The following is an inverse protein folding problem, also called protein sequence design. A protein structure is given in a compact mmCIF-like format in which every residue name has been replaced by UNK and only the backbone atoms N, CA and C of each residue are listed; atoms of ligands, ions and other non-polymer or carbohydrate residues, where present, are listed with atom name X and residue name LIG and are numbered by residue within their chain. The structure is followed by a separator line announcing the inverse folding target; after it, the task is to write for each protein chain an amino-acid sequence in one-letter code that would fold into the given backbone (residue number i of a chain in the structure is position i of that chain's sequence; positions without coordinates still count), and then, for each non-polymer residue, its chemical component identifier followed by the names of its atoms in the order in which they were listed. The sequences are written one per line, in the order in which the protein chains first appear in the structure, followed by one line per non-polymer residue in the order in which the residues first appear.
data_IF_469505674293
#
_entry.id   IF_469505674293
#
_cell.length_a   1.000
_cell.length_b   1.000
_cell.length_c   1.000
_cell.angle_alpha   90.00
_cell.angle_beta   90.00
_cell.angle_gamma   90.00
#
_symmetry.space_group_name_H-M   'P 1'
#
loop_
_entity.id
_entity.type
_entity.pdbx_description
1 polymer ?
#
# COMPACT_ATOMS: atom_id res chain seq x y z
N UNK A 1 -6.75 -12.22 1.50
CA UNK A 1 -5.55 -11.19 0.95
C UNK A 1 -5.84 -10.28 0.63
N UNK A 2 -4.99 -9.19 0.11
CA UNK A 2 -4.64 -7.57 0.16
C UNK A 2 -4.24 -7.51 -1.18
N UNK A 3 -4.74 -6.64 -2.02
CA UNK A 3 -4.85 -6.30 -3.84
C UNK A 3 -4.29 -4.82 -3.67
N UNK A 4 -3.72 -4.15 -3.46
CA UNK A 4 -3.32 -2.57 -3.44
C UNK A 4 -2.42 -2.14 -4.67
N UNK A 5 -3.74 -1.38 -5.32
CA UNK A 5 -3.40 -0.37 -6.67
C UNK A 5 -2.66 0.55 -6.06
N UNK A 6 -1.81 0.68 -6.13
CA UNK A 6 -0.81 2.10 -5.95
C UNK A 6 -0.65 2.78 -7.68
N UNK A 7 -1.42 3.30 -7.78
CA UNK A 7 -1.19 4.00 -9.49
C UNK A 7 -0.51 4.93 -9.55
N UNK A 8 0.49 5.54 -8.64
CA UNK A 8 0.99 6.81 -8.50
C UNK A 8 0.80 8.32 -9.12
N UNK A 9 1.72 8.70 -9.54
CA UNK A 9 1.34 10.08 -10.69
C UNK A 9 0.45 9.52 -12.11
N UNK A 10 -0.48 8.49 -12.12
CA UNK A 10 -0.63 8.07 -13.15
C UNK A 10 -3.03 8.18 -12.92
N UNK A 11 -3.31 8.46 -14.23
CA UNK A 11 -4.36 8.09 -14.57
C UNK A 11 -4.93 9.81 -14.92
N UNK A 12 -6.06 9.71 -15.94
CA UNK A 12 -6.84 10.85 -16.17
C UNK A 12 -8.54 10.35 -15.85
N UNK A 13 -9.85 11.10 -15.85
CA UNK A 13 -10.96 10.67 -15.67
C UNK A 13 -11.21 9.76 -16.48
N UNK A 14 -10.83 9.25 -17.64
CA UNK A 14 -10.87 8.46 -19.01
C UNK A 14 -10.08 6.78 -18.19
N UNK A 15 -9.36 7.12 -17.51
CA UNK A 15 -8.68 6.02 -17.14
C UNK A 15 -9.37 5.17 -16.34
N UNK A 16 -10.58 5.66 -15.50
CA UNK A 16 -11.42 5.03 -14.60
C UNK A 16 -12.34 3.83 -15.29
N UNK A 17 -12.47 3.91 -16.92
CA UNK A 17 -13.14 3.01 -17.46
C UNK A 17 -12.91 2.02 -17.38
N UNK A 18 -11.70 1.70 -17.09
CA UNK A 18 -10.64 0.20 -16.97
C UNK A 18 -11.16 -0.60 -15.98
N UNK A 19 -12.00 -0.02 -14.54
CA UNK A 19 -12.53 -0.28 -13.51
C UNK A 19 -13.10 -1.21 -13.84
N UNK A 20 -14.48 -1.14 -15.31
CA UNK A 20 -14.81 -1.68 -15.19
C UNK A 20 -15.08 -3.01 -15.22
N UNK A 21 -13.98 -3.29 -15.83
CA UNK A 21 -13.23 -5.06 -16.15
C UNK A 21 -13.06 -5.24 -14.96
N UNK A 22 -12.47 -4.79 -14.00
CA UNK A 22 -12.14 -5.30 -12.93
C UNK A 22 -13.62 -5.08 -11.63
N UNK A 23 -14.27 -4.90 -11.92
CA UNK A 23 -15.58 -4.78 -11.10
C UNK A 23 -15.87 -5.57 -11.54
N UNK A 24 -16.30 -6.39 -12.98
CA UNK A 24 -16.90 -7.94 -13.34
C UNK A 24 -16.44 -8.37 -13.38
N UNK A 25 -14.92 -8.75 -13.33
CA UNK A 25 -14.21 -9.58 -12.51
C UNK A 25 -14.35 -10.10 -11.01
N UNK A 26 -14.39 -8.72 -10.48
CA UNK A 26 -14.34 -9.00 -8.67
C UNK A 26 -15.74 -9.69 -8.57
N UNK A 27 -16.89 -9.36 -9.01
CA UNK A 27 -18.16 -9.84 -8.60
C UNK A 27 -18.46 -11.24 -8.84
N UNK A 28 -17.82 -11.84 -10.02
CA UNK A 28 -18.05 -13.00 -10.33
C UNK A 28 -16.31 -13.96 -10.23
N UNK A 29 -15.47 -13.39 -9.05
CA UNK A 29 -14.67 -14.14 -8.41
C UNK A 29 -15.25 -14.91 -7.65
N UNK A 30 -14.90 -16.19 -7.59
CA UNK A 30 -15.19 -17.31 -6.49
C UNK A 30 -14.70 -17.76 -4.81
N UNK A 31 -13.56 -16.80 -4.88
CA UNK A 31 -12.89 -16.46 -3.84
C UNK A 31 -12.60 -14.86 -3.56
N UNK A 32 -13.82 -14.11 -4.22
CA UNK A 32 -14.23 -12.58 -3.64
C UNK A 32 -14.03 -12.47 -2.05
N UNK A 33 -14.84 -13.56 -1.23
CA UNK A 33 -14.55 -13.50 0.27
C UNK A 33 -13.21 -12.95 0.83
N UNK A 34 -12.24 -13.70 0.27
CA UNK A 34 -11.64 -13.88 0.81
C UNK A 34 -10.30 -12.80 0.27
N UNK A 35 -10.32 -11.88 -0.29
CA UNK A 35 -10.07 -10.89 -1.68
C UNK A 35 -10.58 -9.65 -1.18
N UNK A 36 -9.59 -8.77 -0.59
CA UNK A 36 -9.55 -7.40 -0.66
C UNK A 36 -9.28 -6.44 -1.47
N UNK A 37 -9.71 -5.93 -2.61
CA UNK A 37 -9.00 -4.93 -3.65
C UNK A 37 -9.34 -3.64 -3.24
N UNK A 38 -8.11 -2.45 -3.30
CA UNK A 38 -7.90 -0.78 -2.81
C UNK A 38 -7.04 -0.93 -3.89
N UNK A 39 -8.01 0.28 -4.64
CA UNK A 39 -7.14 1.37 -5.31
C UNK A 39 -6.76 2.57 -4.87
N UNK A 40 -5.67 3.20 -5.10
CA UNK A 40 -5.31 4.66 -4.37
C UNK A 40 -4.54 5.27 -5.78
N UNK A 41 -5.58 5.90 -6.15
CA UNK A 41 -5.27 6.59 -7.20
C UNK A 41 -4.43 8.40 -6.78
N UNK A 42 -4.09 9.38 -7.86
CA UNK A 42 -3.97 10.83 -7.35
C UNK A 42 -4.77 11.28 -7.10
N UNK A 43 -4.56 11.96 -5.75
CA UNK A 43 -5.89 13.06 -5.03
C UNK A 43 -7.11 13.33 -6.01
N UNK A 44 -7.03 14.05 -7.09
CA UNK A 44 -7.65 14.23 -8.04
C UNK A 44 -8.58 12.80 -8.62
N UNK A 45 -8.67 12.10 -8.41
CA UNK A 45 -9.41 10.76 -9.16
C UNK A 45 -9.61 10.14 -7.94
N UNK A 46 -9.69 10.48 -6.53
CA UNK A 46 -10.63 9.50 -5.73
C UNK A 46 -11.47 10.05 -5.29
N UNK A 47 -12.50 10.99 -5.68
CA UNK A 47 -13.87 11.21 -5.35
C UNK A 47 -15.24 10.58 -6.61
N UNK A 48 -14.44 11.08 -7.72
CA UNK A 48 -15.50 10.10 -9.31
C UNK A 48 -14.49 8.30 -9.07
N UNK A 49 -13.56 7.94 -8.58
CA UNK A 49 -13.39 6.85 -8.26
C UNK A 49 -14.40 5.88 -7.45
N UNK A 50 -14.37 6.82 -6.42
CA UNK A 50 -15.18 6.49 -4.99
C UNK A 50 -16.33 6.35 -5.42
N UNK A 51 -16.86 7.49 -6.16
CA UNK A 51 -18.32 7.44 -6.92
C UNK A 51 -18.16 6.35 -7.90
N UNK A 52 -17.76 5.40 -8.77
CA UNK A 52 -17.48 4.58 -9.74
C UNK A 52 -17.46 3.34 -9.49
N UNK A 53 -16.85 3.26 -7.81
CA UNK A 53 -16.49 1.70 -7.51
C UNK A 53 -17.99 1.43 -6.16
N UNK A 54 -18.90 2.77 -6.01
CA UNK A 54 -19.64 2.32 -4.98
C UNK A 54 -20.51 1.01 -5.22
N UNK A 55 -21.06 0.22 -3.81
CA UNK A 55 -21.29 -1.06 -4.45
C UNK A 55 -20.70 -2.66 -5.02
N UNK A 56 -19.52 -2.18 -5.48
CA UNK A 56 -18.53 -2.86 -5.84
C UNK A 56 -17.77 -3.89 -4.54
N UNK A 57 -17.95 -3.10 -3.69
CA UNK A 57 -16.76 -3.81 -2.26
C UNK A 57 -15.59 -3.95 -2.60
N UNK A 58 -15.21 -2.48 -3.48
CA UNK A 58 -13.64 -2.55 -3.75
C UNK A 58 -13.51 -1.18 -3.21
N UNK A 59 -12.27 -0.90 -2.25
CA UNK A 59 -12.32 0.10 -1.44
C UNK A 59 -11.16 1.36 -2.50
N UNK A 60 -11.31 2.45 -1.81
CA UNK A 60 -10.64 3.56 -2.11
C UNK A 60 -9.61 3.94 -1.55
N UNK A 61 -8.60 4.34 -1.53
CA UNK A 61 -7.17 4.83 -0.73
C UNK A 61 -6.35 6.25 -1.66
N UNK A 62 -6.06 7.08 -0.09
CA UNK A 62 -5.29 7.97 -0.99
C UNK A 62 -3.58 7.39 -0.82
N UNK A 63 -2.71 8.31 -1.63
CA UNK A 63 -0.96 7.96 -1.78
C UNK A 63 -0.38 8.27 -0.82
N UNK A 64 -0.76 9.83 -0.04
CA UNK A 64 -0.29 10.49 1.15
C UNK A 64 -1.59 11.30 1.78
N UNK A 65 -1.07 11.84 2.80
CA UNK A 65 -2.01 13.25 3.54
C UNK A 65 -0.90 14.35 3.96
N UNK A 66 -1.62 15.64 4.30
CA UNK A 66 -0.76 16.07 5.54
C UNK A 66 -0.83 15.75 6.50
N UNK A 67 -0.04 15.94 7.53
CA UNK A 67 0.34 15.82 8.91
C UNK A 67 -1.35 16.71 9.89
N UNK A 68 -1.21 17.54 9.62
CA UNK A 68 -2.52 17.84 10.32
C UNK A 68 -4.15 17.27 9.59
N UNK A 69 -4.57 17.04 10.65
CA UNK A 69 -6.06 16.46 10.55
C UNK A 69 -6.87 17.21 10.86
N UNK A 70 -6.68 18.95 11.13
CA UNK A 70 -7.72 19.93 10.85
C UNK A 70 -7.46 20.84 9.29
N UNK A 71 -8.01 21.65 9.21
CA UNK A 71 -8.26 22.88 8.32
C UNK A 71 -7.33 24.05 8.58
N UNK A 72 -6.59 24.72 7.45
CA UNK A 72 -5.60 25.44 7.87
C UNK A 72 -5.13 26.42 6.87
N UNK A 73 -4.02 27.07 7.32
CA UNK A 73 -2.64 27.89 5.09
C UNK A 73 -1.99 26.79 5.01
N UNK A 74 -2.51 26.11 4.74
CA UNK A 74 -1.97 25.38 3.78
C UNK A 74 -1.63 25.01 2.71
N UNK A 75 -1.41 25.91 1.60
CA UNK A 75 -2.01 25.95 0.71
C UNK A 75 -1.40 24.62 -0.11
N UNK A 76 -2.35 24.00 -1.19
CA UNK A 76 -2.12 22.87 -1.97
C UNK A 76 -2.08 21.36 -1.26
N UNK A 77 -1.84 21.76 -0.16
CA UNK A 77 -2.29 20.70 0.81
C UNK A 77 -3.20 19.48 1.00
N UNK A 78 -3.67 18.17 1.09
CA UNK A 78 -4.49 17.69 1.29
C UNK A 78 -4.49 16.72 2.50
N UNK A 79 -5.11 17.04 3.70
CA UNK A 79 -5.61 16.22 5.01
C UNK A 79 -6.52 14.81 4.87
N UNK A 80 -6.22 14.00 6.19
CA UNK A 80 -7.15 12.92 6.09
C UNK A 80 -8.40 12.95 5.77
N UNK A 81 -8.91 14.03 6.61
CA UNK A 81 -10.22 14.61 6.82
C UNK A 81 -10.96 14.84 5.65
N UNK A 82 -10.16 15.56 4.52
CA UNK A 82 -10.83 16.29 3.67
C UNK A 82 -10.73 14.88 2.02
N UNK A 83 -9.98 13.70 2.61
CA UNK A 83 -9.53 12.32 1.70
C UNK A 83 -10.71 11.44 2.13
N UNK A 84 -10.97 11.54 3.65
CA UNK A 84 -11.96 10.81 3.82
C UNK A 84 -13.62 11.55 3.23
N UNK A 85 -13.42 12.53 3.07
CA UNK A 85 -15.11 12.94 2.80
C UNK A 85 -15.24 12.71 0.86
N UNK A 86 -14.23 12.87 0.49
CA UNK A 86 -14.29 12.14 -1.11
C UNK A 86 -14.43 10.69 -1.10
N UNK A 87 -13.84 10.10 -0.37
CA UNK A 87 -14.02 8.77 -0.16
C UNK A 87 -13.54 7.77 0.09
N UNK A 88 -12.09 7.64 0.22
CA UNK A 88 -11.25 7.26 0.83
C UNK A 88 -11.16 6.69 2.41
N UNK A 89 -10.91 5.17 2.10
CA UNK A 89 -10.80 4.07 3.18
C UNK A 89 -9.84 4.11 3.96
N UNK A 90 -8.49 4.49 3.07
CA UNK A 90 -6.94 4.06 3.21
C UNK A 90 -6.02 5.38 2.82
N UNK A 91 -4.87 5.35 3.53
CA UNK A 91 -3.81 6.55 3.24
C UNK A 91 -2.33 5.55 2.81
N UNK A 92 -1.50 5.67 1.82
CA UNK A 92 -0.76 5.31 1.80
C UNK A 92 0.39 6.04 3.01
N UNK A 93 1.10 5.81 3.37
CA UNK A 93 2.11 7.24 4.69
C UNK A 93 3.57 6.34 4.16
N UNK A 94 4.61 7.27 3.89
CA UNK A 94 5.95 6.48 4.46
C UNK A 94 6.45 5.63 2.85
N UNK A 95 5.63 6.03 1.79
CA UNK A 95 6.16 5.09 0.53
C UNK A 95 7.80 5.57 0.29
N UNK A 96 8.12 4.92 -0.60
CA UNK A 96 9.91 5.01 -0.74
C UNK A 96 9.94 6.23 -1.04
N UNK A 97 9.05 6.61 -2.22
CA UNK A 97 9.24 8.26 -3.15
C UNK A 97 9.02 9.33 -2.13
N UNK A 98 7.94 9.48 -1.35
CA UNK A 98 7.98 10.74 -0.33
C UNK A 98 9.07 10.63 0.61
N UNK A 99 9.59 9.65 0.73
CA UNK A 99 10.77 9.43 1.77
C UNK A 99 12.05 10.47 1.31
N UNK A 100 12.13 9.60 -0.24
CA UNK A 100 13.04 10.45 -0.92
C UNK A 100 13.22 11.69 -1.33
N UNK A 101 11.63 12.40 -1.25
CA UNK A 101 11.19 14.19 -1.36
C UNK A 101 11.32 14.41 0.01
N UNK A 102 11.95 13.60 1.16
CA UNK A 102 12.13 14.05 2.40
C UNK A 102 11.40 14.24 3.72
N UNK A 103 10.33 13.42 3.54
CA UNK A 103 9.53 12.87 4.67
C UNK A 103 10.53 12.29 5.45
N UNK A 104 10.45 12.60 6.40
CA UNK A 104 11.35 11.93 7.80
C UNK A 104 10.52 11.03 8.47
N UNK A 105 10.99 9.90 9.71
CA UNK A 105 10.22 9.28 10.07
C UNK A 105 9.51 9.64 11.34
N UNK A 106 9.81 11.11 11.64
CA UNK A 106 9.25 12.09 12.85
C UNK A 106 7.47 12.45 11.92
N UNK A 107 7.75 13.10 10.62
CA UNK A 107 6.18 13.53 9.64
C UNK A 107 5.85 11.81 9.27
N UNK A 108 6.35 11.25 9.54
CA UNK A 108 5.69 9.90 9.11
C UNK A 108 4.62 9.72 10.71
N UNK A 109 4.73 9.67 11.46
CA UNK A 109 4.27 9.44 12.42
C UNK A 109 3.43 10.34 12.94
N UNK A 110 3.35 11.66 12.67
CA UNK A 110 2.22 12.50 12.71
C UNK A 110 1.14 12.10 11.42
N UNK A 111 1.58 12.01 10.07
CA UNK A 111 0.73 11.55 9.28
C UNK A 111 -0.28 10.31 9.47
N UNK A 112 0.44 9.35 10.40
CA UNK A 112 0.03 8.14 10.53
C UNK A 112 -1.19 8.31 11.89
N UNK A 113 -0.86 9.60 13.02
CA UNK A 113 -1.72 9.69 13.96
C UNK A 113 -2.91 10.31 13.43
N UNK A 114 -2.50 11.60 12.48
CA UNK A 114 -3.44 12.34 11.54
C UNK A 114 -4.75 11.28 11.21
N UNK A 115 -4.17 10.40 10.04
CA UNK A 115 -5.22 8.94 9.76
C UNK A 115 -5.98 8.20 10.70
N UNK A 116 -5.00 7.74 11.39
CA UNK A 116 -6.13 7.04 12.57
C UNK A 116 -6.98 8.02 13.47
N UNK A 117 -6.75 9.34 13.33
CA UNK A 117 -7.82 10.46 14.07
C UNK A 117 -8.58 10.33 13.27
N UNK A 118 -8.53 10.52 12.14
CA UNK A 118 -9.78 10.70 11.10
C UNK A 118 -10.62 9.27 10.95
N UNK A 119 -9.90 8.36 11.93
CA UNK A 119 -10.84 7.15 11.45
C UNK A 119 -10.38 5.79 10.10
N UNK A 120 -9.33 6.40 9.31
CA UNK A 120 -8.99 5.93 8.61
C UNK A 120 -8.10 4.89 8.18
N UNK A 121 -7.83 3.65 7.70
CA UNK A 121 -6.85 2.64 7.50
C UNK A 121 -5.28 3.21 7.16
N UNK A 122 -4.30 2.55 7.36
CA UNK A 122 -3.18 3.41 7.16
C UNK A 122 -2.48 2.15 6.60
N UNK A 123 -1.78 2.57 5.55
CA UNK A 123 -0.87 1.64 5.12
C UNK A 123 0.59 2.13 4.57
N UNK A 124 0.98 1.46 5.84
CA UNK A 124 2.59 1.90 6.45
C UNK A 124 3.77 1.11 5.52
N UNK A 125 4.50 2.51 4.68
CA UNK A 125 5.59 1.68 3.99
C UNK A 125 6.65 1.73 4.73
N UNK A 126 7.42 0.75 4.65
CA UNK A 126 8.90 0.43 5.18
C UNK A 126 9.50 -0.35 4.20
N UNK A 127 11.32 -0.05 4.59
CA UNK A 127 12.03 -0.87 3.33
C UNK A 127 13.25 -0.04 3.49
N UNK A 128 14.28 -1.00 3.02
CA UNK A 128 15.70 -0.35 3.39
C UNK A 128 15.95 -0.06 1.30
N UNK A 129 17.33 0.97 1.42
CA UNK A 129 18.02 0.58 0.11
C UNK A 129 19.06 -0.45 -0.05
N UNK A 130 19.49 -0.49 -1.59
CA UNK A 130 20.69 -1.12 -1.82
C UNK A 130 21.24 -1.19 -0.97
N UNK A 131 22.00 0.21 -0.37
CA UNK A 131 23.01 0.04 0.47
C UNK A 131 22.97 -0.58 2.03
N UNK A 132 21.99 0.01 2.39
CA UNK A 132 21.64 -0.90 3.47
C UNK A 132 21.71 -2.29 3.13
N UNK A 133 20.76 -3.10 2.13
CA UNK A 133 20.93 -4.18 1.79
C UNK A 133 22.30 -5.28 1.87
N UNK A 134 23.09 -4.75 1.05
CA UNK A 134 24.47 -4.95 0.61
C UNK A 134 25.65 -5.02 2.24
N UNK A 135 25.65 -4.26 3.03
CA UNK A 135 25.66 -3.90 4.53
C UNK A 135 25.16 -4.98 5.33
N UNK A 136 23.89 -5.64 4.52
CA UNK A 136 23.61 -6.55 6.01
C UNK A 136 23.07 -6.28 7.11
N UNK A 137 22.44 -4.78 6.86
CA UNK A 137 21.66 -3.95 7.52
C UNK A 137 20.19 -3.97 7.69
N UNK A 138 19.57 -4.52 6.98
CA UNK A 138 17.83 -5.03 6.54
C UNK A 138 17.21 -4.31 7.64
N UNK A 139 17.23 -5.55 8.33
CA UNK A 139 16.30 -5.59 9.95
C UNK A 139 16.65 -4.21 10.97
N UNK A 140 17.79 -3.69 11.26
CA UNK A 140 18.16 -2.49 11.70
C UNK A 140 17.25 -1.24 11.27
N UNK A 141 17.53 -1.02 10.13
CA UNK A 141 16.88 -0.23 9.17
C UNK A 141 14.92 -0.37 9.45
N UNK A 142 14.45 -1.10 8.97
CA UNK A 142 13.34 -1.55 9.41
C UNK A 142 12.83 -1.85 11.11
N UNK A 143 14.03 -2.06 11.81
CA UNK A 143 13.35 -1.77 13.39
C UNK A 143 13.25 -0.31 13.64
N UNK A 144 14.04 0.37 13.09
CA UNK A 144 14.64 1.76 13.00
C UNK A 144 13.23 2.64 12.31
N UNK A 145 12.74 1.97 11.44
CA UNK A 145 11.50 2.75 10.71
C UNK A 145 9.99 2.31 11.41
N UNK A 146 10.07 1.16 12.11
CA UNK A 146 9.00 0.68 12.73
C UNK A 146 8.45 1.72 14.31
N UNK A 147 9.62 1.72 14.71
CA UNK A 147 9.72 2.11 16.02
C UNK A 147 9.56 3.69 15.87
N UNK A 148 9.96 4.36 15.40
CA UNK A 148 9.42 5.62 14.65
C UNK A 148 8.40 5.54 14.18
N UNK A 149 8.35 5.48 13.20
CA UNK A 149 6.60 5.41 12.40
C UNK A 149 5.69 5.16 13.33
N UNK A 150 5.37 4.31 14.27
CA UNK A 150 4.43 3.99 15.12
C UNK A 150 4.87 4.29 16.76
N UNK A 151 5.35 5.32 16.92
CA UNK A 151 5.92 5.96 17.75
C UNK A 151 4.60 6.47 18.83
N UNK A 152 4.23 5.88 20.26
CA UNK A 152 2.76 6.00 20.83
C UNK A 152 1.73 5.99 19.74
N UNK A 153 1.64 4.83 18.88
CA UNK A 153 0.41 4.67 18.81
C UNK A 153 0.44 3.32 19.45
N UNK A 154 -0.92 3.08 19.96
CA UNK A 154 -1.16 1.74 20.23
C UNK A 154 -1.51 0.87 19.21
N UNK A 155 -1.50 -0.66 19.59
CA UNK A 155 -1.84 -1.28 18.61
C UNK A 155 -2.96 -1.34 17.64
N UNK A 156 -3.11 -0.82 16.76
CA UNK A 156 -4.24 -0.68 15.78
C UNK A 156 -4.62 -2.13 14.72
N UNK A 157 -5.76 -2.58 14.80
CA UNK A 157 -5.89 -3.20 13.70
C UNK A 157 -6.12 -2.06 12.18
N UNK A 158 -6.49 -0.86 12.34
CA UNK A 158 -6.57 -0.15 11.23
C UNK A 158 -5.24 0.58 10.26
N UNK A 159 -3.79 -0.09 11.34
CA UNK A 159 -2.67 0.00 10.29
C UNK A 159 -2.51 -1.73 9.31
N UNK A 160 -2.05 -1.17 7.82
CA UNK A 160 -1.15 -2.50 7.89
C UNK A 160 0.00 -2.13 7.46
N UNK A 161 0.46 -2.84 7.31
CA UNK A 161 2.68 -2.46 7.23
C UNK A 161 3.20 -3.49 5.75
N UNK A 162 3.21 -2.11 4.66
CA UNK A 162 3.97 -2.52 3.32
C UNK A 162 5.21 -2.29 3.48
N UNK A 163 6.05 -4.18 2.83
CA UNK A 163 7.62 -3.82 3.24
C UNK A 163 8.16 -4.08 1.61
N UNK A 164 8.31 -2.91 1.42
CA UNK A 164 9.15 -2.21 -0.12
C UNK A 164 10.78 -2.07 0.28
N UNK A 165 11.22 -3.82 -0.37
CA UNK A 165 12.77 -3.14 -0.20
C UNK A 165 12.50 -2.47 -2.23
N UNK A 166 13.54 -0.86 -1.34
CA UNK A 166 13.07 0.07 -1.88
C UNK A 166 14.10 -0.23 -3.39
N UNK A 167 15.31 -1.28 -3.43
CA UNK A 167 15.92 -1.28 -4.80
C UNK A 167 15.45 -2.81 -5.56
N UNK A 168 14.32 -2.83 -5.63
CA UNK A 168 13.16 -4.20 -5.67
C UNK A 168 12.13 -3.35 -7.03
N UNK A 169 11.80 -1.91 -6.05
CA UNK A 169 10.65 -1.07 -6.77
C UNK A 169 10.55 -0.92 -7.91
N UNK A 170 9.86 -1.27 -9.31
CA UNK A 170 9.82 -1.29 -10.70
C UNK A 170 11.22 -1.85 -11.69
N UNK A 171 11.87 -2.40 -10.70
CA UNK A 171 13.31 -3.29 -11.77
C UNK A 171 12.77 -4.45 -11.84
N UNK A 172 11.78 -4.99 -11.87
CA UNK A 172 11.34 -6.61 -12.12
C UNK A 172 12.09 -7.54 -11.13
N UNK A 173 12.90 -7.31 -10.59
CA UNK A 173 14.09 -7.88 -9.31
C UNK A 173 13.32 -8.38 -8.40
N UNK A 174 13.27 -9.46 -7.65
CA UNK A 174 12.60 -9.69 -6.07
C UNK A 174 13.42 -10.24 -5.37
N UNK A 175 13.61 -9.83 -4.10
CA UNK A 175 14.10 -10.93 -3.13
C UNK A 175 14.30 -12.39 -3.11
N UNK A 176 15.30 -12.66 -2.90
CA UNK A 176 15.10 -14.60 -2.85
C UNK A 176 14.14 -14.86 -1.64
N UNK A 177 13.22 -15.84 -2.21
CA UNK A 177 12.02 -16.83 -1.63
C UNK A 177 12.12 -16.64 0.20
N UNK A 178 13.12 -17.39 0.29
CA UNK A 178 14.17 -17.36 2.13
C UNK A 178 14.41 -16.09 2.69
N UNK A 179 15.05 -15.38 2.09
CA UNK A 179 15.15 -13.61 2.51
C UNK A 179 13.69 -13.08 2.58
N UNK A 180 12.83 -13.05 1.95
CA UNK A 180 11.48 -11.99 1.78
C UNK A 180 10.68 -12.95 3.25
N UNK A 181 10.75 -13.96 3.33
CA UNK A 181 9.98 -14.62 3.80
C UNK A 181 10.61 -14.63 5.79
N UNK A 182 12.30 -14.44 5.42
CA UNK A 182 13.05 -13.96 6.80
C UNK A 182 12.63 -12.89 7.51
N UNK A 183 12.42 -11.83 6.23
CA UNK A 183 11.99 -10.50 6.66
C UNK A 183 10.70 -10.08 6.90
N UNK A 184 9.78 -10.86 6.58
CA UNK A 184 8.62 -10.60 6.22
C UNK A 184 8.21 -11.71 8.19
N UNK A 185 8.70 -12.95 8.55
CA UNK A 185 8.59 -13.21 9.89
C UNK A 185 9.22 -12.69 10.66
N UNK A 186 10.04 -11.51 10.75
CA UNK A 186 10.82 -10.43 11.10
C UNK A 186 9.95 -9.13 11.58
N UNK A 187 9.43 -8.66 10.44
CA UNK A 187 8.59 -8.05 11.10
C UNK A 187 6.97 -8.43 11.32
N UNK A 188 6.94 -9.07 11.39
CA UNK A 188 5.50 -9.79 11.83
C UNK A 188 6.16 -10.00 13.47
N UNK A 189 7.04 -10.41 13.95
CA UNK A 189 7.21 -10.84 14.87
C UNK A 189 8.03 -9.52 15.92
N UNK A 190 8.17 -8.37 15.32
CA UNK A 190 7.76 -6.94 15.83
C UNK A 190 6.57 -6.23 16.19
N UNK A 191 5.64 -7.01 15.22
CA UNK A 191 4.23 -6.30 15.01
C UNK A 191 3.54 -7.07 15.02
N UNK A 192 3.13 -8.48 16.06
CA UNK A 192 2.07 -9.69 15.90
C UNK A 192 0.92 -9.31 15.06
N UNK A 193 -0.13 -8.25 15.52
CA UNK A 193 -1.08 -8.42 15.13
C UNK A 193 -1.53 -6.96 13.97
N UNK A 194 -0.20 -7.33 12.91
CA UNK A 194 -0.44 -6.06 11.52
C UNK A 194 -0.54 -7.27 10.68
N UNK A 195 -0.82 -6.98 9.70
CA UNK A 195 -0.96 -7.59 8.37
C UNK A 195 0.24 -6.76 7.92
N UNK A 196 1.09 -7.90 6.94
CA UNK A 196 2.12 -7.59 6.50
C UNK A 196 2.24 -8.18 4.67
N UNK A 197 1.90 -6.74 3.85
CA UNK A 197 2.43 -7.05 2.72
C UNK A 197 3.49 -7.03 1.73
N UNK A 198 3.87 -7.17 0.71
CA UNK A 198 4.71 -6.76 -0.05
C UNK A 198 4.57 -5.89 -1.50
N UNK A 199 5.84 -4.99 -0.83
CA UNK A 199 5.75 -3.65 -2.16
C UNK A 199 6.69 -3.53 -2.95
N UNK A 200 7.53 -4.24 -3.44
CA UNK A 200 8.49 -4.34 -4.16
C UNK A 200 7.79 -4.80 -5.72
N UNK A 201 8.60 -4.83 -6.62
CA UNK A 201 7.90 -5.34 -8.18
C UNK A 201 7.39 -6.99 -7.56
N UNK A 202 5.93 -6.25 -8.32
CA UNK A 202 4.68 -7.05 -8.41
C UNK A 202 4.32 -7.19 -9.58
N UNK A 203 4.19 -8.58 -10.81
CA UNK A 203 3.78 -8.13 -12.29
C UNK A 203 3.22 -9.39 -12.31
N UNK A 204 2.83 -10.14 -13.22
CA UNK A 204 2.05 -11.46 -13.39
C UNK A 204 3.21 -12.54 -14.15
N UNK A 205 4.49 -11.58 -13.89
CA UNK A 205 5.65 -12.89 -14.42
C UNK A 205 6.24 -13.74 -13.28
N UNK A 206 5.98 -12.46 -11.89
CA UNK A 206 7.09 -13.36 -10.92
C UNK A 206 5.88 -13.63 -9.47
N UNK A 207 4.74 -13.80 -10.11
CA UNK A 207 3.82 -13.77 -8.71
C UNK A 207 3.40 -15.27 -8.78
N UNK A 208 4.01 -15.74 -9.42
CA UNK A 208 3.89 -17.52 -8.98
C UNK A 208 5.18 -17.79 -7.75
N UNK A 209 6.01 -17.13 -7.62
CA UNK A 209 6.99 -17.14 -6.93
C UNK A 209 6.70 -16.56 -5.31
N UNK A 210 6.10 -14.98 -5.48
CA UNK A 210 5.40 -14.93 -4.08
C UNK A 210 4.57 -14.68 -3.68
N UNK A 211 3.73 -15.91 -4.41
CA UNK A 211 2.65 -16.45 -3.81
C UNK A 211 3.27 -17.68 -3.03
N UNK A 212 4.64 -18.14 -3.49
CA UNK A 212 5.03 -19.59 -2.65
C UNK A 212 5.37 -18.95 -1.00
N UNK A 213 5.36 -18.02 -0.89
CA UNK A 213 5.72 -17.67 0.50
C UNK A 213 4.88 -16.64 1.02
N UNK A 214 4.29 -18.16 2.04
CA UNK A 214 3.31 -18.49 3.18
C UNK A 214 2.95 -17.23 3.83
N UNK A 215 3.93 -16.34 4.03
CA UNK A 215 3.57 -15.11 5.38
C UNK A 215 3.14 -14.43 4.79
N UNK A 216 3.24 -13.41 3.62
CA UNK A 216 2.47 -12.49 3.10
C UNK A 216 1.31 -12.39 3.17
N UNK A 217 0.72 -11.50 3.52
CA UNK A 217 -0.94 -11.11 3.56
C UNK A 217 -1.51 -10.64 2.63
N UNK A 218 -0.85 -9.96 1.57
CA UNK A 218 -1.15 -9.18 0.45
C UNK A 218 0.47 -8.51 -0.46
N UNK A 219 -0.38 -7.72 -1.64
CA UNK A 219 0.70 -6.78 -2.53
C UNK A 219 0.24 -5.28 -1.96
N UNK A 220 1.12 -4.64 -2.27
CA UNK A 220 1.02 -3.33 -3.30
C UNK A 220 1.48 -2.98 -4.01
N UNK A 221 0.79 -2.74 -5.29
CA UNK A 221 0.55 -3.02 -6.94
C UNK A 221 1.08 -1.91 -7.29
N UNK A 222 2.23 -1.10 -8.04
CA UNK A 222 2.37 -0.36 -8.69
C UNK A 222 2.21 -0.50 -10.24
N UNK A 223 3.04 -0.13 -10.99
CA UNK A 223 2.54 0.01 -12.08
C UNK A 223 1.55 -1.12 -13.19
N UNK A 224 1.65 -2.30 -12.80
CA UNK A 224 1.13 -3.55 -12.91
C UNK A 224 -0.33 -3.53 -12.77
N UNK A 225 -1.02 -2.49 -11.60
CA UNK A 225 -2.10 -2.36 -10.71
C UNK A 225 -2.67 -1.16 -12.16
N UNK A 226 -2.11 -0.42 -13.16
CA UNK A 226 -2.47 0.49 -13.94
C UNK A 226 -3.20 0.22 -15.40
N UNK A 227 -2.67 -1.21 -15.73
CA UNK A 227 -3.42 -2.12 -16.05
C UNK A 227 -4.33 -3.51 -15.78
N UNK A 228 -5.88 -3.17 -16.19
CA UNK A 228 -6.66 -4.26 -15.65
C UNK A 228 -6.23 -5.72 -15.30
N UNK A 229 -5.95 -6.31 -17.59
CA UNK A 229 -5.49 -7.09 -17.45
C UNK A 229 -4.42 -8.04 -16.29
N UNK A 230 -3.17 -7.12 -16.36
CA UNK A 230 -2.50 -7.48 -15.21
C UNK A 230 -2.90 -7.41 -14.25
N UNK A 231 -3.21 -6.74 -13.41
CA UNK A 231 -4.03 -6.60 -12.02
C UNK A 231 -5.03 -7.68 -11.92
N UNK A 232 -5.79 -7.95 -12.84
CA UNK A 232 -6.55 -9.56 -12.63
C UNK A 232 -5.42 -10.86 -12.67
N UNK A 233 -4.43 -10.48 -13.66
CA UNK A 233 -3.82 -11.55 -13.46
C UNK A 233 -2.89 -12.23 -12.46
N UNK A 234 -2.60 -11.08 -11.22
CA UNK A 234 -1.88 -11.35 -10.52
C UNK A 234 -2.76 -11.77 -9.51
N UNK A 235 -4.43 -11.09 -9.62
CA UNK A 235 -5.21 -11.83 -8.68
C UNK A 235 -5.35 -13.40 -8.69
N UNK A 236 -5.83 -13.72 -10.19
CA UNK A 236 -6.25 -15.09 -10.57
C UNK A 236 -4.48 -15.59 -10.12
N UNK A 237 -3.73 -15.74 -10.48
CA UNK A 237 -2.68 -16.60 -10.34
C UNK A 237 -2.21 -16.77 -8.58
N UNK A 238 -2.33 -15.97 -7.86
CA UNK A 238 -2.36 -16.03 -6.86
C UNK A 238 -3.41 -17.16 -6.12
N UNK A 239 -4.10 -17.24 -6.78
CA UNK A 239 -5.13 -18.26 -5.89
C UNK A 239 -5.21 -19.82 -6.46
N UNK A 240 -4.92 -19.92 -7.97
CA UNK A 240 -4.56 -20.83 -8.43
C UNK A 240 -3.15 -21.58 -8.12
#
# INVERSE_FOLDING_TARGET
MYFIANWKMFGVLNSLNTLNRVVKFFKNFKKRKSLKIIYCPPSTLIEPMSKKLRGSNIEVGAQNCHEQDVYGAFTGSVNSSMLKNVGAKYIIIGHSENRQAGETDKLINLKIKSVLKSGLNVIFCIGESLKAKRKKITKSVLNKQIKAGLKNIKNNKKIIIAYEPVWSIGTGIIPKSDDLFKTISFIKKEKKNYKVLYGGSVNPKNINQLKSINNIDGYLIGGASQDPKKFIDIIKKTYN
#
